data_IF_042205728415
#
_entry.id   IF_042205728415
#
_cell.length_a   1.000
_cell.length_b   1.000
_cell.length_c   1.000
_cell.angle_alpha   90.00
_cell.angle_beta   90.00
_cell.angle_gamma   90.00
#
_symmetry.space_group_name_H-M   'P 1'
#
loop_
_entity.id
_entity.type
_entity.pdbx_description
1 polymer ?
#
# COMPACT_ATOMS: atom_id res chain seq x y z
N UNK A 1 17.33 -21.42 -1.29
CA UNK A 1 17.91 -20.36 -1.11
C UNK A 1 17.14 -19.15 -1.48
N UNK A 2 17.44 -18.28 -0.75
CA UNK A 2 16.98 -17.15 -0.55
C UNK A 2 17.08 -15.72 -1.19
N UNK A 3 16.27 -15.64 -2.15
CA UNK A 3 16.39 -14.97 -3.32
C UNK A 3 16.68 -14.69 -5.06
N UNK A 4 16.02 -13.87 -5.30
CA UNK A 4 15.76 -14.96 -6.86
C UNK A 4 17.89 -14.19 -7.30
N UNK A 5 18.42 -14.43 -8.37
CA UNK A 5 19.28 -14.46 -9.08
C UNK A 5 19.29 -13.71 -10.17
N UNK A 6 18.00 -13.74 -10.57
CA UNK A 6 17.99 -12.98 -11.12
C UNK A 6 17.25 -11.20 -11.47
N UNK A 7 17.79 -10.61 -12.58
CA UNK A 7 17.07 -9.43 -12.62
C UNK A 7 15.91 -8.83 -12.20
N UNK A 8 15.11 -8.25 -11.25
CA UNK A 8 14.12 -7.87 -11.32
C UNK A 8 13.32 -7.61 -12.66
N UNK A 9 11.89 -8.24 -12.57
CA UNK A 9 10.98 -7.81 -13.45
C UNK A 9 9.64 -7.12 -13.52
N UNK A 10 9.25 -6.13 -14.04
CA UNK A 10 7.88 -5.33 -13.57
C UNK A 10 6.86 -5.22 -14.54
N UNK A 11 5.70 -5.62 -13.71
CA UNK A 11 4.87 -5.56 -14.28
C UNK A 11 3.91 -4.05 -14.80
N UNK A 12 3.56 -4.24 -16.18
CA UNK A 12 2.39 -3.02 -16.35
C UNK A 12 0.99 -3.21 -15.42
N UNK A 13 1.30 -1.99 -14.63
CA UNK A 13 -0.28 -1.48 -13.71
C UNK A 13 -1.42 -1.38 -14.84
N UNK A 14 -2.21 -2.33 -14.36
CA UNK A 14 -3.88 -1.83 -14.94
C UNK A 14 -4.49 -0.79 -14.39
N UNK A 15 -4.02 0.44 -14.68
CA UNK A 15 -4.65 1.58 -14.03
C UNK A 15 -5.87 2.16 -14.72
N UNK A 16 -5.95 1.58 -16.00
CA UNK A 16 -7.68 2.31 -16.40
C UNK A 16 -8.32 1.15 -16.49
N UNK A 17 -8.16 -0.12 -15.69
CA UNK A 17 -9.65 -1.10 -15.38
C UNK A 17 -10.32 -0.51 -13.76
N UNK A 18 -11.24 -0.95 -13.75
CA UNK A 18 -11.79 -0.49 -12.81
C UNK A 18 -11.73 -1.14 -11.78
N UNK A 19 -11.29 -2.42 -12.06
CA UNK A 19 -11.03 -3.44 -10.86
C UNK A 19 -9.65 -3.29 -10.28
N UNK A 20 -8.75 -2.59 -11.05
CA UNK A 20 -7.81 -2.26 -10.12
C UNK A 20 -8.00 -1.26 -8.94
N UNK A 21 -9.14 -0.64 -8.86
CA UNK A 21 -9.75 0.16 -7.52
C UNK A 21 -10.01 -0.74 -6.79
N UNK A 22 -10.77 -2.09 -6.94
CA UNK A 22 -11.44 -2.91 -6.02
C UNK A 22 -10.65 -3.34 -4.38
N UNK A 23 -11.55 -2.26 -3.51
CA UNK A 23 -11.01 -2.18 -2.21
C UNK A 23 -11.12 -3.74 -1.51
N UNK A 24 -11.54 -4.75 -2.26
CA UNK A 24 -11.54 -5.79 -1.45
C UNK A 24 -10.77 -6.31 -2.03
N UNK A 25 -10.37 -6.48 -3.27
CA UNK A 25 -9.37 -7.37 -4.21
C UNK A 25 -8.13 -6.34 -3.62
N UNK A 26 -8.13 -5.10 -3.11
CA UNK A 26 -6.74 -4.30 -2.96
C UNK A 26 -6.36 -4.62 -1.32
N UNK A 27 -7.50 -5.02 -0.71
CA UNK A 27 -6.71 -5.35 1.01
C UNK A 27 -6.60 -6.87 0.91
N UNK A 28 -7.46 -7.48 0.35
CA UNK A 28 -6.64 -9.53 -0.11
C UNK A 28 -5.12 -9.52 -0.02
N UNK A 29 -4.84 -8.34 -1.13
CA UNK A 29 -3.31 -8.42 -2.12
C UNK A 29 -2.50 -7.65 -0.89
N UNK A 30 -2.64 -6.44 -0.31
CA UNK A 30 -2.61 -5.71 1.12
C UNK A 30 -1.71 -6.76 2.27
N UNK A 31 -2.26 -7.54 2.48
CA UNK A 31 -3.08 -8.57 3.59
C UNK A 31 -1.44 -9.78 2.85
N UNK A 32 -1.47 -9.98 1.97
CA UNK A 32 -0.95 -11.30 1.37
C UNK A 32 0.70 -10.51 1.45
N UNK A 33 0.55 -9.02 0.41
CA UNK A 33 2.28 -8.65 0.48
C UNK A 33 3.10 -8.03 2.19
N UNK A 34 2.18 -7.88 3.43
CA UNK A 34 2.48 -7.24 4.74
C UNK A 34 2.45 -8.67 5.24
N UNK A 35 1.61 -9.72 4.90
CA UNK A 35 2.32 -10.77 5.87
C UNK A 35 3.90 -11.39 5.48
N UNK A 36 3.98 -11.38 4.13
CA UNK A 36 5.91 -11.35 3.66
C UNK A 36 6.54 -10.47 3.93
N UNK A 37 6.03 -9.08 3.97
CA UNK A 37 7.43 -8.47 4.64
C UNK A 37 7.57 -8.84 5.75
N UNK A 38 6.34 -8.56 6.87
CA UNK A 38 6.40 -8.80 8.42
C UNK A 38 7.15 -9.94 8.47
N UNK A 39 7.16 -11.48 7.80
CA UNK A 39 8.15 -12.66 8.27
C UNK A 39 9.34 -12.36 7.38
N UNK A 40 9.87 -11.54 6.66
CA UNK A 40 11.22 -11.29 6.21
C UNK A 40 11.99 -10.23 6.93
N UNK A 41 11.21 -8.79 7.56
CA UNK A 41 11.57 -7.64 8.09
C UNK A 41 12.74 -6.87 7.40
N UNK A 42 13.42 -7.29 6.05
CA UNK A 42 14.56 -6.42 5.55
C UNK A 42 14.81 -5.16 5.06
N UNK A 43 12.96 -4.15 5.17
CA UNK A 43 12.81 -3.48 4.30
C UNK A 43 12.97 -2.09 5.52
N UNK A 44 13.07 -2.80 6.51
CA UNK A 44 12.65 -1.81 8.02
C UNK A 44 13.54 -0.24 8.04
N UNK A 45 14.77 -0.14 7.37
CA UNK A 45 15.58 1.04 7.54
C UNK A 45 15.42 1.62 6.01
N UNK A 46 14.11 1.20 4.97
CA UNK A 46 14.66 2.07 3.85
C UNK A 46 13.59 3.15 3.59
N UNK A 47 12.24 3.35 4.55
CA UNK A 47 11.27 4.34 4.67
C UNK A 47 10.31 4.03 6.29
N UNK A 48 9.83 5.34 6.47
CA UNK A 48 9.15 4.86 7.95
C UNK A 48 7.76 3.49 7.65
N UNK A 49 7.27 3.54 6.30
CA UNK A 49 6.29 2.85 5.88
C UNK A 49 6.52 1.02 6.51
N UNK A 50 7.87 1.25 6.51
CA UNK A 50 8.14 -0.85 7.20
C UNK A 50 8.09 -0.28 8.80
N UNK A 51 9.01 0.19 9.66
CA UNK A 51 8.48 0.13 11.13
C UNK A 51 6.95 0.36 11.31
N UNK A 52 6.01 1.20 10.77
CA UNK A 52 4.89 1.26 10.88
C UNK A 52 4.16 0.14 10.45
N UNK A 53 4.22 -0.57 9.55
CA UNK A 53 4.01 -1.97 9.39
C UNK A 53 3.92 -2.80 10.17
N UNK A 54 5.68 -3.00 10.82
CA UNK A 54 6.01 -3.97 11.91
C UNK A 54 5.68 -3.93 13.35
N UNK A 55 5.72 -2.08 13.59
CA UNK A 55 4.87 -1.94 15.13
C UNK A 55 3.56 -2.52 15.23
N UNK A 56 2.55 -2.10 14.09
CA UNK A 56 1.52 -2.67 13.83
C UNK A 56 1.14 -3.64 14.20
N UNK A 57 1.93 -4.66 13.67
CA UNK A 57 1.54 -5.81 13.61
C UNK A 57 2.38 -6.64 15.27
N UNK A 58 3.28 -6.04 15.48
CA UNK A 58 3.70 -6.58 16.92
C UNK A 58 2.88 -6.16 17.50
N UNK A 59 2.19 -5.03 17.88
CA UNK A 59 1.52 -4.32 18.79
C UNK A 59 0.01 -5.37 18.82
N UNK A 60 -0.51 -6.15 17.52
CA UNK A 60 -1.33 -6.85 17.00
C UNK A 60 -1.53 -8.30 18.55
N UNK A 61 -2.87 -8.28 18.79
CA UNK A 61 -3.22 -9.19 19.45
C UNK A 61 -2.55 -11.33 19.63
N UNK A 62 -2.74 -11.69 18.07
CA UNK A 62 -1.99 -12.70 17.84
C UNK A 62 -0.35 -12.89 16.62
N UNK A 63 0.32 -10.71 17.19
CA UNK A 63 1.13 -10.57 15.77
C UNK A 63 1.03 -10.98 14.43
N UNK A 64 -0.69 -10.98 13.89
CA UNK A 64 -0.71 -11.37 12.88
C UNK A 64 -1.27 -10.17 11.60
N UNK A 65 -0.97 -10.27 10.76
CA UNK A 65 -1.69 -9.31 9.57
C UNK A 65 -3.03 -9.13 10.07
N UNK A 66 -3.97 -10.38 9.88
CA UNK A 66 -4.86 -10.67 9.70
C UNK A 66 -5.85 -9.86 10.91
N UNK A 67 -5.11 -9.09 12.07
CA UNK A 67 -5.90 -8.67 13.17
C UNK A 67 -5.64 -7.07 12.51
N UNK A 68 -5.15 -6.57 11.86
CA UNK A 68 -4.87 -5.28 11.24
C UNK A 68 -6.15 -4.96 10.27
N UNK A 69 -6.29 -3.64 11.02
CA UNK A 69 -7.28 -2.57 10.49
C UNK A 69 -7.27 -2.02 9.33
N UNK A 70 -8.17 -2.29 7.94
CA UNK A 70 -7.57 -0.65 7.13
C UNK A 70 -7.27 0.53 7.42
N UNK A 71 -7.61 0.72 8.64
CA UNK A 71 -7.03 2.65 9.23
C UNK A 71 -5.08 2.12 9.04
N UNK A 72 -4.61 0.74 10.14
CA UNK A 72 -3.42 0.82 10.02
C UNK A 72 -2.87 0.56 8.54
N UNK A 73 -3.13 -0.38 7.53
CA UNK A 73 -2.87 -0.30 6.12
C UNK A 73 -3.08 1.28 5.51
N UNK A 74 -3.62 2.18 5.94
CA UNK A 74 -3.42 3.58 5.54
C UNK A 74 -2.37 4.00 6.14
N UNK A 75 -1.92 3.66 6.91
CA UNK A 75 -0.63 4.55 7.53
C UNK A 75 0.55 4.21 7.21
N UNK A 76 0.85 2.70 6.62
CA UNK A 76 1.47 1.82 5.83
C UNK A 76 1.43 2.54 4.89
N UNK A 77 0.28 2.68 3.75
CA UNK A 77 0.25 3.39 2.50
C UNK A 77 0.80 4.46 2.69
N UNK A 78 0.16 5.64 3.36
CA UNK A 78 0.50 6.95 3.38
C UNK A 78 2.40 7.39 3.65
N UNK A 79 2.95 6.74 4.39
CA UNK A 79 3.99 6.71 4.30
C UNK A 79 5.54 6.27 3.82
N UNK A 80 4.65 5.58 2.71
CA UNK A 80 5.82 4.81 1.29
C UNK A 80 6.11 6.07 0.70
N UNK A 81 7.41 6.32 0.36
CA UNK A 81 7.54 7.29 -0.50
C UNK A 81 7.88 7.21 -2.23
N UNK A 82 7.61 6.21 -2.30
CA UNK A 82 7.60 5.38 -3.56
C UNK A 82 9.08 5.85 -4.64
N UNK A 83 10.38 5.52 -3.74
CA UNK A 83 11.38 5.47 -4.83
C UNK A 83 12.10 4.09 -4.84
N UNK A 84 11.09 3.13 -4.76
CA UNK A 84 11.87 1.86 -5.53
C UNK A 84 12.83 1.08 -4.65
N UNK A 85 13.79 2.03 -3.74
CA UNK A 85 14.71 1.23 -2.88
C UNK A 85 14.19 -0.52 -2.40
N UNK A 86 13.04 -0.78 -1.57
CA UNK A 86 12.85 -1.94 -1.48
C UNK A 86 12.71 -2.57 -2.33
N UNK A 87 11.84 -2.61 -3.28
CA UNK A 87 11.79 -3.72 -4.79
C UNK A 87 13.18 -3.47 -5.59
N UNK A 88 14.25 -2.99 -5.74
CA UNK A 88 14.88 -2.61 -6.51
C UNK A 88 16.36 -3.55 -5.96
N UNK A 89 16.37 -2.96 -4.20
CA UNK A 89 17.80 -3.66 -3.75
C UNK A 89 17.82 -4.35 -2.13
N UNK A 90 16.53 -4.41 -1.55
CA UNK A 90 16.37 -5.80 -0.31
C UNK A 90 15.50 -6.52 -0.87
N UNK A 91 14.72 -6.55 -1.31
CA UNK A 91 13.39 -7.58 -1.67
C UNK A 91 13.88 -8.59 -2.37
N UNK A 92 13.75 -10.08 -2.00
CA UNK A 92 14.25 -11.14 -2.63
C UNK A 92 13.13 -11.54 -3.47
N UNK A 93 12.14 -11.11 -3.30
CA UNK A 93 10.82 -12.00 -3.12
C UNK A 93 10.41 -10.92 -4.28
N UNK A 94 11.01 -10.39 -5.43
CA UNK A 94 10.09 -9.92 -6.21
C UNK A 94 10.19 -10.43 -7.23
N UNK A 95 9.87 -9.90 -8.98
CA UNK A 95 9.35 -10.97 -9.75
C UNK A 95 11.17 -11.19 -10.29
N UNK A 96 11.14 -12.33 -10.69
CA UNK A 96 10.04 -13.53 -11.40
C UNK A 96 10.20 -14.25 -10.13
N UNK A 97 10.63 -14.26 -8.76
CA UNK A 97 10.30 -14.85 -7.61
C UNK A 97 8.51 -15.25 -7.98
N UNK A 98 8.17 -16.53 -7.08
CA UNK A 98 6.88 -16.70 -6.99
C UNK A 98 5.77 -16.24 -6.25
N UNK A 99 6.20 -15.13 -5.67
CA UNK A 99 5.52 -14.28 -4.71
C UNK A 99 5.36 -13.24 -5.29
N UNK A 100 6.03 -12.95 -6.50
CA UNK A 100 6.17 -11.60 -7.20
C UNK A 100 5.63 -10.45 -6.29
N UNK A 101 6.90 -9.75 -5.60
CA UNK A 101 6.06 -8.76 -4.56
C UNK A 101 6.55 -7.07 -5.41
N UNK A 102 6.00 -6.59 -5.80
CA UNK A 102 6.01 -5.30 -6.63
C UNK A 102 5.01 -4.70 -4.91
N UNK A 103 6.15 -3.53 -4.05
CA UNK A 103 5.46 -2.89 -2.93
C UNK A 103 4.74 -1.76 -3.08
N UNK A 104 6.03 -1.37 -4.14
CA UNK A 104 5.46 -0.02 -4.74
C UNK A 104 4.29 0.19 -5.78
N UNK A 105 4.15 -0.32 -6.36
CA UNK A 105 3.24 -0.43 -7.76
C UNK A 105 1.37 -0.63 -6.57
N UNK A 106 1.93 -1.84 -5.66
CA UNK A 106 0.38 -1.68 -4.62
C UNK A 106 0.24 -0.58 -3.95
N UNK A 107 1.13 0.06 -3.35
CA UNK A 107 1.00 1.49 -2.95
C UNK A 107 -0.04 2.59 -3.23
N UNK A 108 0.12 2.57 -5.14
CA UNK A 108 -0.04 3.45 -5.98
C UNK A 108 -1.91 2.87 -5.99
N UNK A 109 -1.85 1.56 -5.88
CA UNK A 109 -3.62 1.52 -5.79
C UNK A 109 -4.56 2.25 -5.10
N UNK A 110 -3.87 1.94 -4.14
CA UNK A 110 -4.53 2.65 -2.51
C UNK A 110 -4.40 4.25 -2.66
N UNK A 111 -5.90 4.89 -3.44
CA UNK A 111 -5.30 6.35 -2.90
C UNK A 111 -4.96 6.74 -2.11
N UNK A 112 -3.92 7.87 -1.38
CA UNK A 112 -3.88 8.13 -0.37
C UNK A 112 -5.10 9.27 0.36
N UNK A 113 -5.89 10.00 -0.91
CA UNK A 113 -7.04 11.24 -0.79
C UNK A 113 -7.92 10.20 -0.96
N UNK A 114 -8.45 9.33 -1.15
CA UNK A 114 -9.88 8.87 -1.89
C UNK A 114 -10.96 9.00 -0.69
N UNK A 115 -11.39 10.41 -1.32
CA UNK A 115 -12.60 10.84 0.00
C UNK A 115 -14.08 9.72 -0.78
N UNK A 116 -14.30 8.96 0.21
CA UNK A 116 -15.88 8.33 -0.48
C UNK A 116 -16.16 8.59 -1.53
N UNK A 117 -16.38 8.02 -2.44
CA UNK A 117 -17.03 7.85 -3.60
C UNK A 117 -18.58 8.22 -3.69
N UNK A 118 -19.55 9.67 -2.93
CA UNK A 118 -20.51 9.29 -2.56
C UNK A 118 -20.74 10.96 -2.37
N UNK A 119 -19.93 12.16 -3.32
CA UNK A 119 -20.74 13.25 -3.50
C UNK A 119 -20.73 13.75 -4.98
N UNK A 120 -21.92 13.91 -5.37
CA UNK A 120 -22.35 14.40 -6.52
C UNK A 120 -21.57 15.77 -6.49
N UNK A 121 -20.97 15.52 -7.91
CA UNK A 121 -20.59 17.28 -8.29
C UNK A 121 -21.79 18.64 -8.15
N UNK A 122 -22.54 18.63 -8.03
CA UNK A 122 -23.87 19.43 -8.24
C UNK A 122 -23.13 20.10 -6.38
N UNK A 123 -22.30 20.01 -5.59
CA UNK A 123 -22.67 20.01 -4.39
C UNK A 123 -21.30 20.98 -4.22
N UNK A 124 -20.80 21.46 -5.56
CA UNK A 124 -19.77 22.48 -5.15
C UNK A 124 -20.04 24.23 -5.50
N UNK A 125 -21.43 23.82 -5.57
CA UNK A 125 -22.26 25.31 -5.91
C UNK A 125 -22.65 26.45 -4.87
N UNK A 126 -22.76 25.67 -3.74
CA UNK A 126 -23.37 25.83 -2.36
C UNK A 126 -22.23 26.39 -1.30
N UNK A 127 -21.13 25.91 -1.54
CA UNK A 127 -20.14 26.67 -0.43
C UNK A 127 -19.56 27.62 -1.09
N UNK A 128 -19.78 28.30 -1.83
CA UNK A 128 -18.87 29.55 -2.45
C UNK A 128 -20.19 30.69 -2.50
N UNK A 129 -21.37 30.79 -1.61
CA UNK A 129 -22.40 31.42 -1.47
C UNK A 129 -22.37 32.56 -0.24
N UNK A 130 -21.31 31.79 1.04
CA UNK A 130 -21.53 32.44 2.08
C UNK A 130 -20.00 32.77 2.62
N UNK A 131 -19.21 33.35 2.16
CA UNK A 131 -17.98 34.28 2.06
C UNK A 131 -18.91 35.59 3.16
N UNK A 132 -18.31 35.38 4.42
CA UNK A 132 -17.80 36.32 5.38
C UNK A 132 -18.38 38.00 4.56
N UNK A 133 -19.31 38.63 5.01
CA UNK A 133 -19.14 40.10 4.65
C UNK A 133 -18.43 41.18 6.18
N UNK A 134 -17.66 41.70 5.12
CA UNK A 134 -16.63 42.77 5.34
C UNK A 134 -17.20 43.55 6.74
#
# INVERSE_FOLDING_TARGET
>A
MEGSLEAPTRHAIPWQDEMWYDEAALDTELRRVFDICHGCRRCFNLCDSFPILFDAVDEAPNEEVADLSGGQFKAVVDECTLCDMCFMTKCPYVPPHSFDLDFPHLMLARPRDREPQGRDPADRSRACQDGPQR
#
